data_IF_403264781343
#
_entry.id   IF_403264781343
#
_cell.length_a   1.000
_cell.length_b   1.000
_cell.length_c   1.000
_cell.angle_alpha   90.00
_cell.angle_beta   90.00
_cell.angle_gamma   90.00
#
_symmetry.space_group_name_H-M   'P 1'
#
loop_
_entity.id
_entity.type
_entity.pdbx_description
1 polymer ?
#
# COMPACT_ATOMS: atom_id res chain seq x y z
N UNK A 1 -14.03 10.29 -3.79
CA UNK A 1 -13.06 11.12 -4.30
C UNK A 1 -11.66 9.92 -4.57
N UNK A 2 -11.36 10.92 -6.13
CA UNK A 2 -10.14 10.24 -6.94
C UNK A 2 -8.86 10.84 -6.09
N UNK A 3 -7.88 10.09 -5.73
CA UNK A 3 -6.45 10.97 -5.56
C UNK A 3 -4.94 10.19 -6.01
N UNK A 4 -4.85 10.93 -7.17
CA UNK A 4 -3.77 10.40 -8.00
C UNK A 4 -2.40 10.41 -7.98
N UNK A 5 -2.16 11.26 -6.83
CA UNK A 5 -0.93 12.15 -6.22
C UNK A 5 0.44 11.16 -6.59
N UNK A 6 0.28 10.12 -6.05
CA UNK A 6 1.06 9.17 -6.13
C UNK A 6 1.53 8.28 -6.94
N UNK A 7 0.46 8.76 -8.66
CA UNK A 7 0.84 7.87 -9.57
C UNK A 7 0.95 9.09 -10.80
N UNK A 8 0.59 10.17 -10.19
CA UNK A 8 0.83 11.39 -11.79
C UNK A 8 2.58 11.58 -11.68
N UNK A 9 3.06 11.26 -12.74
CA UNK A 9 4.29 10.81 -13.24
C UNK A 9 4.89 9.75 -13.82
N UNK A 10 3.89 8.72 -13.16
CA UNK A 10 4.29 7.49 -13.84
C UNK A 10 3.03 6.53 -14.73
N UNK A 11 2.41 7.60 -15.64
CA UNK A 11 1.33 7.19 -16.33
C UNK A 11 1.39 6.02 -17.11
N UNK A 12 0.80 4.79 -17.51
CA UNK A 12 1.23 3.83 -18.32
C UNK A 12 2.07 2.49 -17.70
N UNK A 13 2.66 2.85 -16.53
CA UNK A 13 3.26 1.95 -15.16
C UNK A 13 1.85 0.83 -14.63
N UNK A 14 2.48 0.12 -14.21
CA UNK A 14 1.39 -0.68 -13.50
C UNK A 14 1.26 -0.16 -12.27
N UNK A 15 -0.72 -0.06 -11.50
CA UNK A 15 -0.94 0.75 -10.75
C UNK A 15 -2.08 0.08 -9.27
N UNK A 16 -2.01 0.77 -8.58
CA UNK A 16 -2.60 -0.22 -7.63
C UNK A 16 -3.55 0.90 -6.84
N UNK A 17 -4.91 0.48 -6.82
CA UNK A 17 -5.99 1.67 -6.53
C UNK A 17 -6.41 0.86 -4.89
N UNK A 18 -6.05 1.40 -4.00
CA UNK A 18 -6.84 1.61 -2.80
C UNK A 18 -8.39 1.97 -2.52
N UNK A 19 -9.22 1.12 -2.67
CA UNK A 19 -10.89 1.76 -2.42
C UNK A 19 -11.55 1.16 -1.27
N UNK A 20 -12.18 2.55 -0.99
CA UNK A 20 -13.50 2.25 0.15
C UNK A 20 -14.97 2.11 -0.33
N UNK A 21 -15.30 2.15 -1.86
CA UNK A 21 -16.19 2.44 -2.92
C UNK A 21 -16.69 3.60 -3.01
N UNK A 22 -16.21 4.69 -2.03
CA UNK A 22 -16.61 6.11 -2.17
C UNK A 22 -15.30 6.88 -3.12
N UNK A 23 -14.27 6.81 -2.55
CA UNK A 23 -12.79 7.22 -2.73
C UNK A 23 -11.87 6.00 -3.15
N UNK A 24 -11.22 6.64 -3.99
CA UNK A 24 -10.01 5.58 -4.55
C UNK A 24 -8.82 6.54 -4.43
N UNK A 25 -7.81 6.06 -4.33
CA UNK A 25 -6.78 6.39 -3.63
C UNK A 25 -5.48 5.68 -4.79
N UNK A 26 -4.86 5.93 -6.12
CA UNK A 26 -4.40 5.43 -7.21
C UNK A 26 -2.43 5.58 -6.66
N UNK A 27 -1.99 4.20 -6.81
CA UNK A 27 -0.82 4.49 -5.93
C UNK A 27 0.19 3.95 -7.23
N UNK A 28 1.30 4.47 -8.10
CA UNK A 28 2.34 3.83 -8.41
C UNK A 28 2.75 2.74 -7.96
N UNK A 29 2.95 0.96 -8.53
CA UNK A 29 3.17 -0.43 -8.15
C UNK A 29 4.42 0.09 -7.52
N UNK A 30 5.41 0.48 -7.95
CA UNK A 30 6.77 0.71 -7.57
C UNK A 30 7.48 1.21 -6.22
N UNK A 31 6.38 2.63 -5.92
CA UNK A 31 6.33 2.34 -4.71
C UNK A 31 5.41 1.47 -3.51
N UNK A 32 4.53 0.85 -3.88
CA UNK A 32 3.65 -0.19 -2.88
C UNK A 32 4.61 -1.28 -2.70
N UNK A 33 5.63 -1.97 -3.83
CA UNK A 33 6.36 -2.89 -3.87
C UNK A 33 7.61 -2.79 -2.81
N UNK A 34 7.71 -1.32 -2.96
CA UNK A 34 8.96 -0.66 -2.24
C UNK A 34 9.14 -1.07 -0.28
N UNK A 35 7.39 -0.42 -0.40
CA UNK A 35 6.98 -0.26 1.18
C UNK A 35 6.85 -1.63 1.50
N UNK A 36 6.48 -2.73 1.00
CA UNK A 36 6.07 -4.69 0.67
C UNK A 36 7.28 -4.93 1.17
N UNK A 37 8.12 -4.84 0.60
CA UNK A 37 9.61 -5.58 1.13
C UNK A 37 10.03 -4.68 2.13
N UNK A 38 10.31 -3.59 2.70
CA UNK A 38 10.53 -2.74 4.00
C UNK A 38 9.65 -3.62 4.90
N UNK A 39 8.74 -4.13 4.88
CA UNK A 39 8.09 -5.21 6.20
C UNK A 39 8.23 -6.10 5.70
N UNK A 40 8.74 -6.81 5.27
CA UNK A 40 9.15 -8.39 5.21
C UNK A 40 10.21 -8.03 6.19
N UNK A 41 11.25 -7.37 5.85
CA UNK A 41 12.78 -7.14 6.30
C UNK A 41 12.81 -6.37 8.14
N UNK A 42 11.11 -6.70 8.14
CA UNK A 42 11.30 -6.58 10.18
C UNK A 42 9.88 -7.51 10.18
N UNK A 43 10.59 -8.99 9.87
CA UNK A 43 10.20 -9.99 10.87
C UNK A 43 8.89 -10.48 11.17
N UNK A 44 7.69 -9.49 11.01
CA UNK A 44 6.55 -9.20 10.85
C UNK A 44 5.78 -10.65 11.01
N UNK A 45 4.61 -10.81 11.59
CA UNK A 45 3.89 -12.02 11.05
C UNK A 45 3.39 -12.20 9.57
N UNK A 46 3.66 -13.24 9.48
CA UNK A 46 2.88 -13.50 7.77
C UNK A 46 1.63 -13.55 7.94
N UNK A 47 0.95 -12.63 8.35
CA UNK A 47 -0.72 -12.83 7.76
C UNK A 47 -1.00 -11.19 7.06
N UNK A 48 -2.51 -11.04 6.57
CA UNK A 48 -3.14 -10.11 6.10
C UNK A 48 -2.02 -9.68 4.93
N UNK A 49 -1.76 -8.51 4.44
CA UNK A 49 -1.34 -8.37 3.27
C UNK A 49 0.86 -8.35 3.26
N UNK A 50 0.93 -9.14 4.21
CA UNK A 50 2.04 -9.50 4.26
C UNK A 50 2.33 -10.97 3.91
N UNK A 51 1.58 -11.63 4.14
CA UNK A 51 1.47 -13.13 3.57
C UNK A 51 0.83 -12.80 2.52
N UNK A 52 -0.21 -12.19 1.68
CA UNK A 52 -0.08 -12.37 0.51
C UNK A 52 1.05 -11.96 -0.44
N UNK A 53 1.69 -10.96 -0.02
CA UNK A 53 3.39 -10.77 -0.84
C UNK A 53 3.89 -11.43 -0.45
N UNK A 54 4.27 -12.27 0.75
CA UNK A 54 5.18 -13.19 0.55
C UNK A 54 4.97 -14.76 -0.05
N UNK A 55 3.60 -14.59 -0.29
CA UNK A 55 3.07 -16.24 -0.97
C UNK A 55 3.04 -15.64 -2.33
N UNK A 56 3.16 -14.24 -2.89
CA UNK A 56 2.97 -14.02 -3.93
C UNK A 56 1.43 -14.62 -4.70
N UNK A 57 0.16 -14.33 -3.62
CA UNK A 57 -1.09 -14.65 -3.24
C UNK A 57 -1.78 -13.63 -3.68
N UNK A 58 -3.33 -13.45 -4.09
CA UNK A 58 -4.34 -12.25 -3.41
C UNK A 58 -4.11 -11.03 -4.66
N UNK A 59 -3.56 -10.17 -4.43
CA UNK A 59 -4.31 -9.12 -5.39
C UNK A 59 -4.08 -8.75 -6.53
N UNK A 60 -3.26 -9.69 -7.07
CA UNK A 60 -2.74 -9.81 -8.58
C UNK A 60 -3.48 -10.61 -9.21
N UNK A 61 -4.19 -12.22 -8.54
CA UNK A 61 -4.81 -12.83 -9.18
C UNK A 61 -6.00 -13.17 -8.69
N UNK A 62 -6.80 -12.35 -7.42
CA UNK A 62 -8.06 -12.30 -6.84
C UNK A 62 -8.53 -10.76 -7.10
N UNK A 63 -7.83 -10.09 -7.74
CA UNK A 63 -8.42 -8.70 -7.38
C UNK A 63 -9.75 -8.52 -8.14
N UNK A 64 -10.65 -7.22 -7.40
CA UNK A 64 -10.44 -6.92 -6.27
C UNK A 64 -10.14 -7.69 -4.97
N UNK A 65 -9.02 -7.41 -4.44
CA UNK A 65 -8.83 -8.15 -2.96
C UNK A 65 -9.34 -7.24 -1.72
N UNK A 66 -10.05 -7.81 -0.73
CA UNK A 66 -10.75 -7.83 0.97
C UNK A 66 -9.46 -7.52 0.93
N UNK A 67 -9.16 -6.01 2.04
CA UNK A 67 -8.36 -5.83 3.45
C UNK A 67 -8.91 -5.97 4.93
N UNK A 68 -7.98 -5.85 5.21
CA UNK A 68 -8.44 -6.49 6.96
C UNK A 68 -7.65 -4.67 7.55
N UNK A 69 -8.52 -3.68 7.41
CA UNK A 69 -8.21 -2.11 7.66
C UNK A 69 -7.32 -2.08 9.03
N UNK A 70 -7.73 -3.06 10.20
CA UNK A 70 -7.10 -2.44 11.46
C UNK A 70 -5.63 -3.19 11.30
N UNK A 71 -5.76 -4.35 10.67
CA UNK A 71 -4.37 -5.48 10.70
C UNK A 71 -3.27 -4.66 9.63
N UNK A 72 -4.26 -3.92 8.84
CA UNK A 72 -2.94 -3.36 7.44
C UNK A 72 -2.57 -2.17 8.23
N UNK A 73 -3.41 -1.50 8.66
CA UNK A 73 -2.90 0.28 9.19
C UNK A 73 -1.49 -0.45 10.13
N UNK A 74 -1.84 -1.70 11.18
CA UNK A 74 -0.57 -2.36 12.22
C UNK A 74 0.50 -2.57 11.42
N UNK A 75 0.95 -3.36 10.02
CA UNK A 75 1.71 -3.70 9.58
C UNK A 75 2.66 -2.27 9.12
N UNK A 76 2.00 -1.88 8.26
CA UNK A 76 2.22 -0.25 8.06
C UNK A 76 2.73 0.54 8.69
N UNK A 77 1.88 0.77 9.96
CA UNK A 77 3.05 1.38 11.13
C UNK A 77 4.45 1.01 11.53
N UNK A 78 4.96 -0.22 10.74
CA UNK A 78 6.04 -0.57 11.14
C UNK A 78 7.32 -0.32 10.35
N UNK A 79 6.79 0.23 9.13
CA UNK A 79 7.45 0.96 8.11
C UNK A 79 8.49 1.65 8.62
N UNK A 80 9.97 1.23 8.17
CA UNK A 80 11.45 2.30 8.79
C UNK A 80 11.82 2.93 7.22
N UNK A 81 11.53 4.00 7.10
CA UNK A 81 12.32 4.26 6.00
C UNK A 81 13.90 4.77 5.53
N UNK A 82 14.55 4.08 6.96
CA UNK A 82 16.02 4.30 7.10
C UNK A 82 16.61 3.12 6.60
N UNK A 83 15.80 1.93 6.94
CA UNK A 83 16.12 0.43 5.75
C UNK A 83 16.39 0.90 3.91
N UNK A 84 15.90 1.78 3.85
CA UNK A 84 16.05 1.84 2.28
C UNK A 84 17.17 2.14 1.59
N UNK A 85 17.55 1.39 0.52
CA UNK A 85 18.54 2.04 -0.12
C UNK A 85 18.36 2.39 -0.82
N UNK A 86 17.88 3.81 -1.22
CA UNK A 86 17.26 4.55 -2.31
C UNK A 86 17.31 6.13 -1.92
N UNK A 87 17.55 6.99 -3.31
CA UNK A 87 17.35 8.85 -2.62
C UNK A 87 16.91 9.37 -1.88
N UNK A 88 17.05 10.42 -1.24
CA UNK A 88 16.48 11.16 -0.09
C UNK A 88 15.29 11.72 -0.63
N UNK A 89 14.85 12.23 -1.98
CA UNK A 89 13.67 12.35 -2.89
C UNK A 89 12.55 11.32 -2.22
N UNK A 90 12.73 9.85 -3.03
CA UNK A 90 12.22 8.88 -3.12
C UNK A 90 11.64 8.30 -1.20
N UNK A 91 12.65 8.80 -0.73
CA UNK A 91 12.45 8.23 0.91
C UNK A 91 11.97 9.34 1.67
N UNK A 92 11.34 10.84 1.16
CA UNK A 92 10.37 11.78 1.40
C UNK A 92 9.11 11.84 0.64
N UNK A 93 9.10 11.38 -0.11
CA UNK A 93 7.54 10.79 -1.51
C UNK A 93 7.43 9.09 -0.65
N UNK A 94 7.78 8.27 -0.19
CA UNK A 94 7.10 7.37 0.30
C UNK A 94 6.62 7.16 2.23
N UNK A 95 7.85 8.05 2.75
CA UNK A 95 7.12 8.35 3.69
C UNK A 95 5.95 9.00 3.78
N UNK A 96 5.29 9.76 2.80
CA UNK A 96 4.58 10.95 3.24
C UNK A 96 3.44 9.85 2.27
N UNK A 97 3.57 9.12 1.33
CA UNK A 97 2.72 7.77 1.20
C UNK A 97 2.41 7.42 2.07
N UNK A 98 3.07 6.50 2.88
CA UNK A 98 2.37 6.00 3.84
C UNK A 98 1.57 6.20 5.22
N UNK A 99 1.98 7.51 4.83
CA UNK A 99 1.14 8.82 6.04
C UNK A 99 -0.77 8.65 5.26
N UNK A 100 -0.61 8.66 3.98
CA UNK A 100 -1.96 9.02 3.15
C UNK A 100 -2.18 7.56 3.56
N UNK A 101 -1.51 6.29 3.05
CA UNK A 101 -2.79 5.31 3.26
C UNK A 101 -3.09 5.00 4.64
N UNK A 102 -2.31 5.51 5.82
CA UNK A 102 -2.91 4.86 6.85
C UNK A 102 -4.26 6.15 7.22
N UNK A 103 -3.76 7.25 6.60
CA UNK A 103 -5.11 8.65 6.73
C UNK A 103 -6.18 7.89 5.90
N UNK A 104 -6.47 7.12 4.75
CA UNK A 104 -6.97 6.92 3.98
C UNK A 104 -7.94 5.79 4.71
N UNK A 105 -7.06 4.66 5.15
CA UNK A 105 -7.85 3.42 6.09
C UNK A 105 -8.05 4.17 7.46
N UNK A 106 -7.67 5.20 8.07
CA UNK A 106 -8.25 5.17 8.98
C UNK A 106 -9.99 6.09 9.16
N UNK A 107 -9.83 6.19 7.88
CA UNK A 107 -11.36 6.98 7.51
C UNK A 107 -12.17 6.22 6.91
N UNK A 108 -11.73 4.97 6.29
CA UNK A 108 -12.37 3.91 5.93
C UNK A 108 -12.65 2.51 6.80
N UNK A 109 -12.25 2.54 8.47
CA UNK A 109 -12.10 1.64 9.48
C UNK A 109 -13.70 1.17 9.43
N UNK A 110 -15.04 1.53 9.18
CA UNK A 110 -15.90 0.93 8.89
C UNK A 110 -16.76 0.58 7.66
N UNK A 111 -15.73 0.55 6.67
CA UNK A 111 -15.94 0.09 5.61
C UNK A 111 -15.17 -0.99 4.88
N UNK A 112 -15.65 -1.42 3.83
CA UNK A 112 -15.23 -2.71 3.16
C UNK A 112 -13.91 -2.19 2.03
N UNK A 113 -12.40 -2.05 2.37
CA UNK A 113 -11.51 -1.48 1.59
C UNK A 113 -11.13 -2.49 0.33
N UNK A 114 -10.83 -2.21 -0.45
CA UNK A 114 -10.19 -3.41 -1.20
C UNK A 114 -8.63 -2.85 -2.26
N UNK A 115 -8.18 -3.59 -2.36
CA UNK A 115 -7.07 -3.33 -3.54
C UNK A 115 -7.35 -3.98 -4.83
N UNK A 116 -7.31 -2.86 -5.52
CA UNK A 116 -7.56 -3.49 -7.27
C UNK A 116 -6.31 -3.09 -7.92
N UNK A 117 -5.94 -3.86 -8.58
CA UNK A 117 -4.41 -3.89 -9.62
C UNK A 117 -4.48 -4.11 -10.72
N UNK A 118 -4.32 -2.51 -11.79
CA UNK A 118 -4.89 -2.25 -12.86
C UNK A 118 -3.29 -2.57 -13.90
#
# INVERSE_FOLDING_TARGET
MLNTKFYDGFEGEPELVLSDGENKFVIWNGYFETLLDSLLDNNLEKEGMIKEYFYQEGWHDDSPWVIDVPLTISQIKNFDVNKLDTSDGFKKEIVELVREIIHFLQHAKNKIVVIEYD
#
